data_IF_479024047113
#
_entry.id   IF_479024047113
#
_cell.length_a   1.000
_cell.length_b   1.000
_cell.length_c   1.000
_cell.angle_alpha   90.00
_cell.angle_beta   90.00
_cell.angle_gamma   90.00
#
_symmetry.space_group_name_H-M   'P 1'
#
loop_
_entity.id
_entity.type
_entity.pdbx_description
1 polymer ?
#
# COMPACT_ATOMS: atom_id res chain seq x y z
N UNK A 1 -1.93 -6.85 -12.19
CA UNK A 1 -0.95 -6.64 -11.57
C UNK A 1 -0.32 -4.86 -12.07
N UNK A 2 -0.35 -5.08 -13.28
CA UNK A 2 0.39 -3.91 -14.31
C UNK A 2 -0.43 -2.81 -14.38
N UNK A 3 -1.69 -2.99 -14.42
CA UNK A 3 -2.72 -1.88 -14.25
C UNK A 3 -2.94 -1.03 -13.47
N UNK A 4 -2.84 -2.18 -12.34
CA UNK A 4 -2.99 -1.66 -10.71
C UNK A 4 -1.84 -0.70 -10.28
N UNK A 5 -0.77 -1.28 -10.95
CA UNK A 5 0.36 -0.07 -10.47
C UNK A 5 0.75 0.83 -11.42
N UNK A 6 -0.14 1.14 -12.46
CA UNK A 6 0.49 1.94 -13.32
C UNK A 6 -0.70 3.34 -12.26
N UNK A 7 -1.92 2.64 -12.32
CA UNK A 7 -2.73 3.74 -11.87
C UNK A 7 -2.45 4.24 -10.71
N UNK A 8 -1.55 3.43 -9.40
CA UNK A 8 -0.84 4.08 -8.40
C UNK A 8 0.06 5.13 -8.31
N UNK A 9 0.64 4.25 -9.74
CA UNK A 9 1.98 5.51 -10.17
C UNK A 9 1.08 6.99 -11.11
N UNK A 10 0.30 6.93 -11.53
CA UNK A 10 -0.68 8.14 -12.04
C UNK A 10 -1.02 8.98 -10.52
N UNK A 11 -1.61 7.90 -9.56
CA UNK A 11 -2.37 8.38 -8.82
C UNK A 11 -1.39 9.69 -8.08
N UNK A 12 -0.09 8.77 -7.59
CA UNK A 12 1.03 10.22 -6.84
C UNK A 12 1.59 10.98 -8.08
N UNK A 13 1.68 10.48 -9.35
CA UNK A 13 1.91 11.89 -10.58
C UNK A 13 1.23 12.90 -10.30
N UNK A 14 -0.32 12.61 -10.25
CA UNK A 14 -1.40 13.41 -10.07
C UNK A 14 -1.57 14.61 -8.57
N UNK A 15 -1.07 14.00 -7.87
CA UNK A 15 -0.83 14.66 -6.47
C UNK A 15 0.36 15.62 -6.59
N UNK A 16 1.58 14.91 -6.95
CA UNK A 16 2.68 15.52 -7.35
C UNK A 16 2.03 17.07 -8.05
N UNK A 17 1.92 16.48 -8.94
CA UNK A 17 1.70 18.08 -9.91
C UNK A 17 0.46 18.80 -9.49
N UNK A 18 -0.37 18.39 -9.00
CA UNK A 18 -1.97 19.24 -8.88
C UNK A 18 -2.56 19.34 -9.95
N UNK A 19 -2.03 18.63 -11.02
CA UNK A 19 -2.74 18.72 -12.30
C UNK A 19 -3.85 17.44 -12.70
N UNK A 20 -4.49 17.83 -13.05
CA UNK A 20 -5.13 16.16 -13.67
C UNK A 20 -4.89 15.23 -14.60
N UNK A 21 -4.62 14.35 -14.45
CA UNK A 21 -4.23 13.53 -15.53
C UNK A 21 -5.23 12.55 -16.30
N UNK A 22 -5.19 12.73 -17.74
CA UNK A 22 -6.66 12.94 -18.46
C UNK A 22 -6.35 11.14 -18.89
N UNK A 23 -8.13 10.29 -18.61
CA UNK A 23 -8.07 8.94 -18.62
C UNK A 23 -7.96 8.64 -16.94
N UNK A 24 -7.23 9.98 -15.94
CA UNK A 24 -6.90 8.86 -14.30
C UNK A 24 -8.49 8.85 -14.04
N UNK A 25 -9.40 7.62 -13.68
CA UNK A 25 -10.54 8.20 -13.34
C UNK A 25 -10.78 6.41 -12.30
N UNK A 26 -11.36 6.49 -11.03
CA UNK A 26 -11.42 7.54 -10.12
C UNK A 26 -10.43 8.52 -9.71
N UNK A 27 -10.70 9.63 -8.85
CA UNK A 27 -9.60 10.11 -8.43
C UNK A 27 -9.47 11.69 -9.33
N UNK A 28 -9.42 11.95 -7.76
CA UNK A 28 -8.56 13.87 -7.93
C UNK A 28 -7.58 14.41 -7.38
N UNK A 29 -6.81 15.65 -8.18
CA UNK A 29 -5.81 16.29 -7.13
C UNK A 29 -5.97 16.42 -6.02
N UNK A 30 -6.85 16.92 -5.59
CA UNK A 30 -7.29 17.11 -4.10
C UNK A 30 -7.54 15.99 -3.17
N UNK A 31 -7.45 14.33 -3.90
CA UNK A 31 -7.65 13.64 -2.99
C UNK A 31 -6.02 12.89 -1.90
N UNK A 32 -6.58 12.41 -1.00
CA UNK A 32 -5.56 12.48 0.11
C UNK A 32 -5.19 10.95 0.25
N UNK A 33 -6.52 9.95 -0.12
CA UNK A 33 -6.71 8.78 0.43
C UNK A 33 -7.30 8.03 -0.71
N UNK A 34 -6.41 7.27 -1.34
CA UNK A 34 -7.06 6.31 -2.81
C UNK A 34 -6.91 4.81 -2.27
N UNK A 35 -8.19 4.41 -1.66
CA UNK A 35 -8.70 2.90 -1.88
C UNK A 35 -8.83 2.23 -2.83
N UNK A 36 -7.46 0.84 -3.31
CA UNK A 36 -8.40 0.00 -4.09
C UNK A 36 -8.44 -1.21 -4.05
N UNK A 37 -9.51 -1.70 -3.84
CA UNK A 37 -10.47 -3.16 -2.99
C UNK A 37 -10.37 -4.35 -4.30
N UNK A 38 -9.55 -5.33 -3.79
CA UNK A 38 -8.54 -6.17 -4.84
C UNK A 38 -8.63 -7.40 -4.14
N UNK A 39 -8.47 -8.20 -4.57
CA UNK A 39 -8.38 -9.91 -4.48
C UNK A 39 -6.76 -10.49 -3.83
N UNK A 40 -6.05 -10.90 -3.34
CA UNK A 40 -5.23 -11.29 -2.69
C UNK A 40 -4.60 -12.01 -3.81
N UNK A 41 -4.58 -12.45 -5.42
CA UNK A 41 -3.59 -12.41 -6.20
C UNK A 41 -3.34 -11.15 -7.11
N UNK A 42 -3.91 -9.85 -6.83
CA UNK A 42 -3.40 -8.39 -6.73
C UNK A 42 -2.39 -8.27 -6.15
N UNK A 43 -2.16 -8.67 -5.19
CA UNK A 43 -1.29 -8.19 -3.97
C UNK A 43 -0.16 -8.86 -4.45
N UNK A 44 -0.23 -10.07 -4.68
CA UNK A 44 0.49 -10.71 -5.19
C UNK A 44 1.44 -10.78 -6.44
N UNK A 45 0.48 -10.34 -7.34
CA UNK A 45 1.23 -9.51 -8.42
C UNK A 45 1.95 -8.70 -8.25
N UNK A 46 1.53 -7.68 -7.53
CA UNK A 46 2.48 -6.49 -7.38
C UNK A 46 3.68 -6.62 -6.23
N UNK A 47 3.79 -8.16 -5.52
CA UNK A 47 5.02 -8.41 -4.82
C UNK A 47 5.60 -8.57 -5.57
N UNK A 48 5.57 -9.30 -6.79
CA UNK A 48 6.48 -9.88 -7.97
C UNK A 48 7.32 -8.70 -8.74
N UNK A 49 5.94 -7.56 -9.28
CA UNK A 49 6.45 -6.70 -9.73
C UNK A 49 7.43 -5.90 -8.91
N UNK A 50 7.57 -5.52 -7.94
CA UNK A 50 8.00 -4.64 -6.97
C UNK A 50 9.02 -5.51 -6.49
N UNK A 51 9.70 -6.72 -6.56
CA UNK A 51 10.35 -7.53 -6.10
C UNK A 51 10.63 -6.99 -4.64
N UNK A 52 9.33 -7.18 -3.87
CA UNK A 52 9.07 -6.82 -2.24
C UNK A 52 8.61 -7.97 -1.76
N UNK A 53 9.34 -8.44 -0.19
CA UNK A 53 8.47 -9.41 0.36
C UNK A 53 8.45 -8.79 2.06
N UNK A 54 7.52 -9.37 2.15
CA UNK A 54 6.79 -9.27 3.68
C UNK A 54 6.60 -10.25 5.23
N UNK A 55 6.54 -10.04 5.56
CA UNK A 55 6.41 -10.91 7.19
C UNK A 55 5.67 -10.35 8.20
N UNK A 56 4.32 -10.51 8.69
CA UNK A 56 3.58 -9.86 9.39
C UNK A 56 3.54 -10.27 10.59
N UNK A 57 3.18 -10.51 11.67
CA UNK A 57 2.63 -11.10 13.06
C UNK A 57 2.13 -12.39 12.89
N UNK A 58 2.75 -13.59 13.33
CA UNK A 58 1.39 -14.71 13.71
C UNK A 58 1.05 -14.99 11.86
N UNK A 59 1.49 -14.27 10.93
CA UNK A 59 1.55 -15.32 9.54
C UNK A 59 3.11 -15.68 8.91
N UNK A 60 3.09 -16.41 8.14
CA UNK A 60 4.28 -17.15 7.39
C UNK A 60 4.50 -16.02 6.13
N UNK A 61 5.82 -16.07 5.79
CA UNK A 61 6.17 -15.19 4.86
C UNK A 61 5.36 -15.17 3.72
N UNK A 62 5.04 -13.67 2.79
CA UNK A 62 4.60 -13.11 1.71
C UNK A 62 3.20 -13.94 1.58
N UNK A 63 2.41 -14.12 2.98
CA UNK A 63 0.73 -14.36 2.82
C UNK A 63 0.37 -13.56 2.59
N UNK A 64 -0.34 -12.84 1.65
CA UNK A 64 -1.93 -11.78 1.82
C UNK A 64 -2.96 -12.10 2.51
N UNK A 65 -2.94 -11.72 3.41
CA UNK A 65 -4.07 -12.15 4.20
C UNK A 65 -5.39 -11.42 4.04
N UNK A 66 -6.64 -11.96 4.51
CA UNK A 66 -7.78 -11.27 4.06
C UNK A 66 -8.29 -9.88 4.90
N UNK A 67 -8.57 -9.24 4.26
CA UNK A 67 -8.46 -7.70 4.62
C UNK A 67 -7.20 -6.74 4.65
N UNK A 68 -6.07 -7.81 4.33
CA UNK A 68 -4.60 -7.08 4.42
C UNK A 68 -4.44 -5.85 3.32
N UNK A 69 -3.58 -5.31 3.42
CA UNK A 69 -3.24 -3.79 2.44
C UNK A 69 -2.45 -3.76 2.14
N UNK A 70 -1.69 -3.60 1.08
CA UNK A 70 -0.62 -3.36 0.04
C UNK A 70 -0.33 -1.66 0.30
N UNK A 71 0.23 -0.49 1.27
CA UNK A 71 0.30 0.86 0.27
C UNK A 71 1.26 1.59 0.59
N UNK A 72 1.37 2.30 -0.08
CA UNK A 72 2.31 3.21 -0.58
C UNK A 72 1.99 5.04 -0.06
N UNK A 73 2.58 5.76 0.61
CA UNK A 73 2.49 6.71 1.00
C UNK A 73 3.23 7.61 0.13
N UNK A 74 2.85 8.74 0.01
CA UNK A 74 4.01 9.60 -0.48
C UNK A 74 3.96 11.20 0.68
N UNK A 75 5.44 10.66 0.78
CA UNK A 75 5.66 11.77 2.09
C UNK A 75 6.46 12.82 1.25
N UNK A 76 7.07 14.53 2.06
CA UNK A 76 7.65 14.97 1.63
C UNK A 76 9.08 15.47 2.88
N UNK A 77 9.63 15.40 2.45
CA UNK A 77 10.84 16.05 3.69
C UNK A 77 10.58 17.70 3.88
N UNK A 78 11.83 18.06 4.73
CA UNK A 78 12.11 19.30 5.11
C UNK A 78 12.28 20.31 4.08
N UNK A 79 13.31 19.31 2.75
CA UNK A 79 13.74 20.07 1.50
C UNK A 79 12.64 20.18 0.48
N UNK A 80 11.80 19.83 0.70
CA UNK A 80 10.15 19.54 -0.66
C UNK A 80 11.15 18.17 -1.48
N UNK A 81 11.92 17.89 -0.98
CA UNK A 81 12.08 16.46 -1.35
C UNK A 81 10.97 15.02 -1.08
N UNK A 82 10.27 14.52 -2.38
CA UNK A 82 9.61 13.08 -2.16
C UNK A 82 10.15 11.87 -2.01
N UNK A 83 9.50 11.15 -1.37
CA UNK A 83 9.71 10.11 -1.21
C UNK A 83 8.64 8.83 -1.10
N UNK A 84 8.25 7.72 -1.72
CA UNK A 84 7.87 6.63 -1.58
C UNK A 84 7.86 5.68 -0.41
N UNK A 85 7.07 5.88 0.58
CA UNK A 85 7.06 4.34 1.58
C UNK A 85 6.18 3.64 1.38
N UNK A 86 6.66 2.04 1.42
CA UNK A 86 5.76 0.95 1.06
C UNK A 86 5.92 -0.05 2.18
N UNK A 87 4.42 -0.75 2.77
CA UNK A 87 4.44 -1.48 3.95
C UNK A 87 3.00 -2.03 3.51
N UNK A 88 3.17 -3.52 3.88
CA UNK A 88 1.79 -4.63 4.26
C UNK A 88 1.35 -4.15 5.51
N UNK A 89 -0.11 -4.47 5.68
CA UNK A 89 -0.59 -4.32 7.18
C UNK A 89 -1.60 -5.60 6.83
N UNK A 90 -2.26 -6.21 8.20
CA UNK A 90 -2.55 -6.89 7.94
C UNK A 90 -3.36 -7.04 9.70
N UNK A 91 -4.35 -7.14 10.05
CA UNK A 91 -5.71 -7.54 11.33
C UNK A 91 -3.78 -9.43 11.36
N UNK A 92 -3.83 -9.52 12.80
CA UNK A 92 -2.97 -11.10 12.91
C UNK A 92 -4.22 -11.93 13.21
N UNK A 93 -4.02 -13.59 13.08
CA UNK A 93 -5.69 -13.97 12.76
C UNK A 93 -6.08 -13.89 14.33
N UNK A 94 -5.45 -13.95 15.24
CA UNK A 94 -6.61 -13.85 16.96
C UNK A 94 -7.33 -12.57 16.85
N UNK A 95 -7.02 -11.36 15.78
CA UNK A 95 -7.38 -9.94 16.19
C UNK A 95 -8.54 -10.52 15.13
N UNK A 96 -8.62 -11.32 13.91
CA UNK A 96 -9.51 -11.43 13.04
C UNK A 96 -10.59 -12.43 13.56
N UNK A 97 -10.41 -13.69 14.17
CA UNK A 97 -10.65 -14.69 14.70
C UNK A 97 -11.94 -14.18 15.84
N UNK A 98 -11.39 -13.50 16.77
CA UNK A 98 -11.75 -12.34 17.63
C UNK A 98 -12.54 -10.89 17.21
N UNK A 99 -12.46 -10.47 16.19
CA UNK A 99 -13.31 -9.54 15.87
C UNK A 99 -12.68 -8.40 16.43
N UNK A 100 -11.94 -8.36 16.96
CA UNK A 100 -10.84 -6.97 17.84
C UNK A 100 -11.19 -5.77 17.33
N UNK A 101 -11.27 -4.84 18.10
CA UNK A 101 -11.37 -3.36 17.62
C UNK A 101 -9.62 -2.91 17.64
N UNK A 102 -9.44 -2.13 16.10
CA UNK A 102 -7.82 -2.01 16.05
C UNK A 102 -8.06 -0.42 16.51
N UNK A 103 -6.96 0.02 16.70
CA UNK A 103 -6.56 1.23 17.52
C UNK A 103 -5.31 1.63 17.49
N UNK A 104 -4.82 2.39 17.94
CA UNK A 104 -3.19 2.66 18.19
C UNK A 104 -2.45 1.85 19.14
N UNK A 105 -3.62 1.26 20.67
CA UNK A 105 -3.03 0.69 21.56
C UNK A 105 -3.65 -0.60 21.02
N UNK A 106 -3.94 -1.42 19.98
CA UNK A 106 -4.32 -2.30 19.68
C UNK A 106 -3.79 -2.43 17.77
N UNK A 107 -2.57 -1.91 17.32
CA UNK A 107 -2.53 -1.74 16.35
C UNK A 107 -2.85 -3.24 15.20
N UNK A 108 -3.43 -3.27 14.16
CA UNK A 108 -2.64 -4.67 13.41
C UNK A 108 -1.20 -4.35 13.19
N UNK A 109 -0.71 -5.50 12.59
CA UNK A 109 0.39 -6.02 12.53
C UNK A 109 1.14 -5.15 11.21
N UNK A 110 2.22 -4.69 10.73
CA UNK A 110 2.67 -3.62 10.02
C UNK A 110 4.09 -4.29 9.56
N UNK A 111 4.23 -4.37 8.55
CA UNK A 111 5.78 -4.61 7.83
C UNK A 111 5.97 -3.60 6.81
N UNK A 112 7.33 -2.68 6.84
CA UNK A 112 7.48 -2.03 6.22
C UNK A 112 8.15 -2.31 4.93
N UNK A 113 8.26 -2.14 3.52
CA UNK A 113 8.70 -2.62 2.54
C UNK A 113 9.92 -2.12 1.83
N UNK A 114 11.16 -3.09 1.35
CA UNK A 114 12.37 -2.09 0.50
C UNK A 114 11.84 -2.75 -0.64
N UNK A 115 11.96 -1.98 -2.17
CA UNK A 115 12.19 -2.17 -3.25
C UNK A 115 13.26 -2.19 -3.70
N UNK A 116 14.02 -3.46 -3.92
CA UNK A 116 15.40 -3.48 -4.24
C UNK A 116 16.24 -2.64 -5.32
N UNK A 117 15.19 -2.77 -6.14
CA UNK A 117 15.55 -1.49 -7.44
C UNK A 117 15.20 -0.53 -7.23
N UNK A 118 14.90 0.12 -5.97
CA UNK A 118 15.32 1.45 -5.76
C UNK A 118 16.18 1.94 -4.89
N UNK A 119 17.13 2.93 -5.39
CA UNK A 119 18.26 3.14 -5.80
C UNK A 119 18.82 3.97 -4.06
#
# INVERSE_FOLDING_TARGET
>A
GAQTLGYILMTMEQSINGEPIDGLYPGTVKDKITLLFNHDTNLLYLRELLSVEWLVKAFDLNVASTAGALGFELWKDHNNRRYVRVYYTAARPDQQRNAELLSSANPPSIAYLIIKQCG
#
